data_IF_762207673164
#
_entry.id   IF_762207673164
#
_cell.length_a   1.000
_cell.length_b   1.000
_cell.length_c   1.000
_cell.angle_alpha   90.00
_cell.angle_beta   90.00
_cell.angle_gamma   90.00
#
_symmetry.space_group_name_H-M   'P 1'
#
loop_
_entity.id
_entity.type
_entity.pdbx_description
1 polymer ?
#
# COMPACT_ATOMS: atom_id res chain seq x y z
N UNK A 1 -18.58 7.35 -4.75
CA UNK A 1 -19.49 8.78 -3.48
C UNK A 1 -20.90 9.18 -4.16
N UNK A 2 -21.68 9.81 -5.49
CA UNK A 2 -22.40 9.91 -5.58
C UNK A 2 -23.56 9.49 -5.15
N UNK A 3 -24.26 7.99 -4.93
CA UNK A 3 -25.09 7.86 -4.30
C UNK A 3 -25.42 8.15 -2.93
N UNK A 4 -24.86 7.70 -2.00
CA UNK A 4 -24.63 8.14 -0.76
C UNK A 4 -24.62 9.67 -0.21
N UNK A 5 -23.93 10.47 -1.06
CA UNK A 5 -24.49 12.43 -0.85
C UNK A 5 -25.63 12.52 -0.98
N UNK A 6 -25.94 12.25 -2.19
CA UNK A 6 -27.56 12.66 -2.57
C UNK A 6 -28.78 11.85 -1.46
N UNK A 7 -28.34 10.63 -0.68
CA UNK A 7 -29.23 11.02 0.41
C UNK A 7 -28.99 12.13 1.51
N UNK A 8 -28.75 12.87 2.01
CA UNK A 8 -28.83 14.06 2.65
C UNK A 8 -29.05 15.21 2.32
N UNK A 9 -30.04 15.08 2.22
CA UNK A 9 -30.90 16.51 2.02
C UNK A 9 -30.77 18.20 2.38
N UNK A 10 -29.56 18.03 3.34
CA UNK A 10 -28.88 19.23 4.35
C UNK A 10 -27.27 19.07 3.57
N UNK A 11 -27.10 18.49 3.20
CA UNK A 11 -25.91 18.38 2.18
C UNK A 11 -24.34 17.92 3.22
N UNK A 12 -23.37 17.73 3.16
CA UNK A 12 -22.73 17.11 3.43
C UNK A 12 -20.77 17.85 3.27
N UNK A 13 -20.04 18.04 4.57
CA UNK A 13 -19.02 18.45 4.95
C UNK A 13 -17.81 17.35 4.84
N UNK A 14 -16.85 17.98 4.09
CA UNK A 14 -15.96 16.89 4.72
C UNK A 14 -14.59 17.87 4.95
N UNK A 15 -14.06 18.10 6.11
CA UNK A 15 -13.06 18.56 6.57
C UNK A 15 -11.62 17.35 6.72
N UNK A 16 -10.45 17.87 7.09
CA UNK A 16 -9.40 17.03 7.76
C UNK A 16 -9.44 17.15 8.89
N UNK A 17 -9.47 15.96 9.76
CA UNK A 17 -9.02 15.35 11.18
C UNK A 17 -7.92 15.22 11.27
N UNK A 18 -7.27 14.70 10.52
CA UNK A 18 -5.86 14.54 11.24
C UNK A 18 -4.65 14.01 10.28
N UNK A 19 -3.67 14.37 10.24
CA UNK A 19 -2.61 14.10 9.27
C UNK A 19 -1.31 13.27 10.19
N UNK A 20 -0.98 12.32 9.11
CA UNK A 20 -0.21 11.26 9.54
C UNK A 20 0.54 10.78 8.62
N UNK A 21 1.65 9.65 8.65
CA UNK A 21 2.52 9.06 7.89
C UNK A 21 1.51 7.58 7.55
N UNK A 22 2.04 7.02 6.31
CA UNK A 22 2.04 5.38 6.17
C UNK A 22 3.26 4.85 6.35
N UNK A 23 3.46 3.88 7.25
CA UNK A 23 4.61 3.26 7.43
C UNK A 23 4.59 1.51 6.58
N UNK A 24 5.72 1.36 6.40
CA UNK A 24 5.48 -0.05 6.05
C UNK A 24 6.38 -0.90 7.15
N UNK A 25 5.42 -1.87 6.99
CA UNK A 25 5.41 -3.46 7.81
C UNK A 25 6.42 -3.90 6.80
N UNK A 26 7.12 -4.72 7.65
CA UNK A 26 7.46 -5.98 7.16
C UNK A 26 8.33 -6.77 8.40
N UNK A 27 8.28 -8.34 7.77
CA UNK A 27 8.98 -9.28 8.63
C UNK A 27 10.27 -10.11 8.61
N UNK A 28 11.71 -9.61 8.24
CA UNK A 28 12.73 -9.82 7.63
C UNK A 28 13.86 -9.70 8.72
N UNK A 29 14.88 -10.34 9.01
CA UNK A 29 16.10 -10.14 9.38
C UNK A 29 17.36 -9.27 8.83
N UNK A 30 16.64 -7.52 8.99
CA UNK A 30 17.42 -6.88 8.00
C UNK A 30 16.80 -5.50 8.41
N UNK A 31 17.86 -4.54 8.39
CA UNK A 31 18.29 -3.37 9.02
C UNK A 31 17.82 -2.40 7.40
N UNK A 32 16.05 -2.54 7.00
CA UNK A 32 15.83 -2.15 6.26
C UNK A 32 15.36 -0.90 5.71
N UNK A 33 16.17 0.33 4.92
CA UNK A 33 15.64 1.52 4.75
C UNK A 33 15.70 1.55 2.72
N UNK A 34 14.10 1.60 2.61
CA UNK A 34 14.05 1.73 1.55
C UNK A 34 14.06 3.24 0.80
N UNK A 35 14.27 3.66 -0.69
CA UNK A 35 14.42 4.59 -1.63
C UNK A 35 13.00 4.64 -2.05
N UNK A 36 12.43 5.80 -2.17
CA UNK A 36 11.22 5.74 -3.24
C UNK A 36 10.91 5.13 -4.37
N UNK A 37 11.67 4.81 -4.98
CA UNK A 37 12.15 4.28 -6.04
C UNK A 37 12.13 2.64 -5.97
N UNK A 38 12.57 2.44 -4.71
CA UNK A 38 12.65 0.65 -4.48
C UNK A 38 10.84 0.35 -3.38
N UNK A 39 10.55 1.19 -2.92
CA UNK A 39 9.13 0.94 -2.46
C UNK A 39 8.23 0.93 -3.63
N UNK A 40 8.22 1.81 -4.87
CA UNK A 40 7.31 1.45 -6.07
C UNK A 40 7.46 0.08 -6.66
N UNK A 41 8.83 0.10 -6.81
CA UNK A 41 9.39 -1.27 -6.88
C UNK A 41 8.90 -2.59 -6.61
N UNK A 42 8.35 -2.55 -5.22
CA UNK A 42 8.13 -3.70 -4.41
C UNK A 42 6.86 -3.70 -4.64
N UNK A 43 6.11 -2.64 -4.65
CA UNK A 43 4.49 -2.73 -5.11
C UNK A 43 4.18 -3.00 -6.13
N UNK A 44 5.20 -2.85 -6.97
CA UNK A 44 4.54 -3.05 -8.67
C UNK A 44 5.07 -4.48 -8.68
N UNK A 45 5.56 -5.20 -7.89
CA UNK A 45 5.87 -6.63 -8.08
C UNK A 45 7.16 -7.02 -8.71
N UNK A 46 8.32 -5.68 -9.04
CA UNK A 46 9.78 -6.02 -9.81
C UNK A 46 10.74 -6.69 -8.73
N UNK A 47 10.57 -6.73 -7.32
CA UNK A 47 11.49 -6.77 -6.62
C UNK A 47 10.91 -8.18 -6.28
N UNK A 48 11.59 -9.24 -6.35
CA UNK A 48 10.93 -10.80 -5.51
C UNK A 48 12.19 -11.21 -4.29
N UNK A 49 13.19 -10.81 -4.31
CA UNK A 49 14.03 -11.46 -3.13
C UNK A 49 14.79 -9.97 -2.19
N UNK A 50 14.53 -10.16 -0.88
CA UNK A 50 15.06 -9.17 -0.11
C UNK A 50 16.82 -9.09 -0.35
N UNK A 51 17.11 -9.81 -1.07
CA UNK A 51 18.94 -9.31 -1.38
C UNK A 51 18.87 -8.46 -2.76
N UNK A 52 17.90 -8.21 -3.08
CA UNK A 52 17.78 -6.58 -4.05
C UNK A 52 17.82 -5.27 -3.07
N UNK A 53 17.58 -5.65 -2.04
CA UNK A 53 17.09 -4.35 -0.74
C UNK A 53 18.24 -4.65 -0.28
N UNK A 54 19.17 -5.35 -0.56
CA UNK A 54 20.44 -5.35 0.68
C UNK A 54 20.51 -5.79 1.68
N UNK A 55 19.18 -6.78 1.85
CA UNK A 55 19.43 -7.84 2.87
C UNK A 55 19.93 -9.48 2.69
N UNK A 56 19.68 -10.39 3.47
CA UNK A 56 20.09 -11.51 3.36
C UNK A 56 19.26 -12.13 2.00
N UNK A 57 19.60 -13.08 1.49
CA UNK A 57 18.43 -13.91 0.42
C UNK A 57 17.16 -14.18 0.75
N UNK A 58 16.39 -14.01 0.21
CA UNK A 58 14.97 -14.42 0.92
C UNK A 58 13.39 -14.09 -0.34
N UNK A 59 12.72 -14.69 -0.22
CA UNK A 59 11.63 -14.61 -1.17
C UNK A 59 10.73 -13.11 -0.73
N UNK A 60 10.46 -12.14 -1.03
CA UNK A 60 10.18 -11.03 -1.00
C UNK A 60 8.72 -11.44 -0.88
N UNK A 61 7.95 -10.85 -0.17
CA UNK A 61 5.86 -11.67 -0.68
C UNK A 61 5.48 -9.58 -0.57
N UNK A 62 5.13 -9.26 -1.45
CA UNK A 62 4.22 -7.73 -1.57
C UNK A 62 2.80 -8.14 -0.75
N UNK A 63 2.41 -7.18 0.11
CA UNK A 63 1.16 -7.59 0.76
C UNK A 63 0.24 -6.13 1.00
N UNK A 64 -1.00 -6.48 0.54
CA UNK A 64 -2.27 -5.08 0.39
C UNK A 64 -3.52 -5.57 1.03
N UNK A 65 -3.93 -4.03 1.04
CA UNK A 65 -5.15 -4.13 1.53
C UNK A 65 -6.64 -4.89 0.13
N UNK A 66 -7.06 -5.68 0.27
CA UNK A 66 -8.03 -6.75 -0.71
C UNK A 66 -9.66 -5.16 -0.31
N UNK A 67 -9.69 -4.98 0.73
CA UNK A 67 -10.86 -4.43 0.31
C UNK A 67 -10.80 -2.39 0.52
N UNK A 68 -11.65 -1.67 -0.19
CA UNK A 68 -11.33 -0.22 -0.64
C UNK A 68 -11.06 0.48 1.10
N UNK A 69 -9.94 1.02 0.91
CA UNK A 69 -8.74 1.57 2.01
C UNK A 69 -8.54 2.77 1.92
N UNK A 70 -8.75 3.98 3.10
CA UNK A 70 -8.22 4.95 3.00
C UNK A 70 -6.90 5.21 2.93
N UNK A 71 -5.86 4.29 3.11
CA UNK A 71 -4.36 3.83 3.07
C UNK A 71 -3.70 3.71 1.65
N UNK A 72 -4.59 3.04 1.04
CA UNK A 72 -4.19 2.16 0.12
C UNK A 72 -4.46 3.33 -0.81
N UNK A 73 -5.61 4.58 -0.85
CA UNK A 73 -5.51 6.21 -1.51
C UNK A 73 -4.45 6.63 -1.62
N UNK A 74 -3.91 6.87 -0.02
CA UNK A 74 -3.07 8.13 -0.02
C UNK A 74 -1.80 6.78 -0.35
N UNK A 75 -1.79 5.66 -0.21
CA UNK A 75 -0.63 5.59 -0.97
C UNK A 75 0.30 4.85 -2.11
N UNK A 76 -0.97 5.23 -3.01
CA UNK A 76 -1.20 5.08 -4.69
C UNK A 76 -0.56 6.19 -5.22
N UNK A 77 -1.59 7.33 -4.19
CA UNK A 77 -1.48 8.76 -4.45
C UNK A 77 0.25 9.77 -4.41
N UNK A 78 0.74 8.76 -2.98
CA UNK A 78 2.19 9.26 -2.86
C UNK A 78 2.88 7.95 -4.71
N UNK A 79 2.69 7.16 -4.50
CA UNK A 79 3.41 6.56 -5.37
C UNK A 79 3.34 6.59 -7.21
N UNK A 80 2.36 7.64 -7.32
CA UNK A 80 2.23 7.98 -8.74
C UNK A 80 2.88 9.55 -8.84
N UNK A 81 3.11 10.17 -8.02
CA UNK A 81 3.82 11.32 -7.38
C UNK A 81 5.09 11.12 -7.73
N UNK A 82 5.76 9.96 -7.29
CA UNK A 82 7.06 9.49 -6.70
C UNK A 82 7.64 8.84 -7.81
N UNK A 83 7.08 8.57 -8.97
CA UNK A 83 7.76 7.26 -9.54
C UNK A 83 6.95 7.45 -11.09
N UNK A 84 7.35 7.78 -12.55
CA UNK A 84 7.04 7.53 -13.64
C UNK A 84 6.55 6.09 -13.83
N UNK A 85 7.14 4.83 -13.39
CA UNK A 85 6.85 3.72 -13.83
C UNK A 85 5.27 3.14 -12.99
N UNK A 86 5.17 4.14 -12.25
CA UNK A 86 3.73 3.59 -11.52
C UNK A 86 2.87 3.87 -12.52
N UNK A 87 1.68 2.81 -12.99
CA UNK A 87 0.82 3.20 -14.04
C UNK A 87 -0.42 2.14 -13.67
N UNK A 88 -0.70 2.59 -12.24
CA UNK A 88 -2.14 2.00 -11.32
C UNK A 88 -2.90 2.70 -11.09
N UNK A 89 -2.74 3.86 -11.10
CA UNK A 89 -3.30 5.32 -10.81
C UNK A 89 -3.68 5.24 -9.83
N UNK A 90 -4.51 5.97 -8.97
CA UNK A 90 -4.91 6.59 -7.75
C UNK A 90 -6.29 6.09 -7.13
N UNK A 91 -6.18 5.38 -6.06
CA UNK A 91 -7.80 4.71 -5.60
C UNK A 91 -7.82 4.48 -4.46
N UNK A 92 -8.89 4.13 -3.71
CA UNK A 92 -9.12 2.85 -2.70
C UNK A 92 -8.50 1.64 -3.24
N UNK A 93 -8.72 1.38 -4.00
CA UNK A 93 -8.36 0.01 -4.64
C UNK A 93 -7.56 0.20 -6.18
N UNK A 94 -6.44 -1.07 -6.46
CA UNK A 94 -5.56 -0.60 -7.92
C UNK A 94 -6.02 -2.43 -7.89
N UNK A 95 -5.42 -2.53 -9.06
CA UNK A 95 -5.28 -3.84 -9.94
C UNK A 95 -3.66 -3.95 -9.85
N UNK A 96 -3.55 -4.33 -8.61
CA UNK A 96 -2.29 -5.40 -7.91
C UNK A 96 -1.76 -6.15 -9.42
N UNK A 97 -0.55 -5.84 -9.91
CA UNK A 97 0.37 -6.76 -10.37
C UNK A 97 0.65 -7.75 -9.87
N UNK A 98 0.48 -8.22 -8.62
CA UNK A 98 1.82 -9.15 -7.42
C UNK A 98 0.91 -8.71 -5.65
N UNK A 99 1.25 -9.91 -5.31
CA UNK A 99 1.59 -9.72 -3.58
C UNK A 99 -0.25 -10.87 -3.60
N UNK A 100 -0.05 -10.39 -2.06
CA UNK A 100 -1.26 -11.26 -1.60
C UNK A 100 -2.11 -9.86 -0.77
N UNK A 101 -3.50 -9.97 -1.23
CA UNK A 101 -4.51 -9.37 -0.89
C UNK A 101 -4.91 -9.54 0.30
N UNK A 102 -5.27 -8.64 1.63
CA UNK A 102 -6.00 -8.48 2.67
C UNK A 102 -6.73 -8.36 3.33
N UNK A 103 -7.96 -8.03 3.52
CA UNK A 103 -9.07 -7.79 4.30
C UNK A 103 -8.38 -6.91 5.79
N UNK A 104 -8.82 -5.36 5.80
CA UNK A 104 -8.83 -4.63 7.02
C UNK A 104 -7.05 -4.48 7.46
N UNK A 105 -7.36 -4.04 8.34
CA UNK A 105 -5.46 -3.74 9.23
C UNK A 105 -5.09 -5.04 9.58
N UNK A 106 -5.87 -5.58 10.57
CA UNK A 106 -5.17 -6.52 10.83
C UNK A 106 -4.98 -8.17 10.44
N UNK A 107 -5.83 -7.87 9.20
CA UNK A 107 -5.52 -8.83 8.01
C UNK A 107 -3.79 -8.79 7.44
N UNK A 108 -3.63 -7.86 6.85
CA UNK A 108 -2.04 -7.47 6.26
C UNK A 108 -1.54 -7.56 7.43
N UNK A 109 -1.69 -7.06 8.57
CA UNK A 109 -0.77 -7.42 9.82
C UNK A 109 -0.30 -9.31 10.08
N UNK A 110 -1.63 -10.07 10.10
CA UNK A 110 -1.46 -11.29 10.12
C UNK A 110 -0.59 -11.79 8.78
N UNK A 111 -0.66 -11.42 7.37
CA UNK A 111 -0.04 -11.97 6.34
C UNK A 111 1.40 -11.56 6.87
N UNK A 112 1.92 -10.55 7.03
CA UNK A 112 3.33 -10.02 7.19
C UNK A 112 3.61 -10.88 8.21
N UNK A 113 3.16 -11.03 9.39
CA UNK A 113 3.33 -12.02 10.41
C UNK A 113 3.85 -13.92 9.79
N UNK A 114 3.05 -14.27 9.60
CA UNK A 114 2.77 -15.73 8.87
C UNK A 114 3.68 -15.87 7.20
N UNK A 115 4.45 -14.61 6.78
CA UNK A 115 5.06 -15.06 5.79
C UNK A 115 6.34 -13.75 5.70
N UNK A 116 7.42 -14.63 6.44
CA UNK A 116 8.70 -14.05 7.12
C UNK A 116 9.46 -14.02 5.33
#
# INVERSE_FOLDING_TARGET
KTKAIAKVSRGLVQFPMVGGTIAFGYNYDCDLKLTQEQAVRIAMGMVKDWKELGCKSGKLTWTHRSDGSGTTKAFTNSMEAFSPIWNLGTGKSVKWPAGVGAKGNSGVAGVIQNTP
#
